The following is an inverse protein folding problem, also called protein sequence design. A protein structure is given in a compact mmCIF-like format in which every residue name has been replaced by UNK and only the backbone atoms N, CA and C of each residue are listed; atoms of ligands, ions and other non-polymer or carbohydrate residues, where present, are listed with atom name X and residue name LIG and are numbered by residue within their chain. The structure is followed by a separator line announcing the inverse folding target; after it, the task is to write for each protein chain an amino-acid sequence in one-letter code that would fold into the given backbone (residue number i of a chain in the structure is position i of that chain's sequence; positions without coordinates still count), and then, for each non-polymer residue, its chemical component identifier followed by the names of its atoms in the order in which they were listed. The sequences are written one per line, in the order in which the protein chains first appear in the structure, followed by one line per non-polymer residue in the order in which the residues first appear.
data_IF_389792522343
#
_entry.id   IF_389792522343
#
_cell.length_a   1.000
_cell.length_b   1.000
_cell.length_c   1.000
_cell.angle_alpha   90.00
_cell.angle_beta   90.00
_cell.angle_gamma   90.00
#
_symmetry.space_group_name_H-M   'P 1'
#
loop_
_entity.id
_entity.type
_entity.pdbx_description
1 polymer ?
#
# COMPACT_ATOMS: atom_id res chain seq x y z
N UNK A 1 -7.19 31.20 -7.23
CA UNK A 1 -6.07 30.96 -5.90
C UNK A 1 -5.37 32.12 -5.10
N UNK A 2 -4.51 32.29 -6.03
CA UNK A 2 -3.91 33.96 -6.29
C UNK A 2 -4.28 35.05 -5.55
N UNK A 3 -5.32 35.25 -5.97
CA UNK A 3 -6.67 36.44 -6.29
C UNK A 3 -6.97 36.19 -4.33
N UNK A 4 -7.18 35.22 -3.76
CA UNK A 4 -7.70 35.16 -2.68
C UNK A 4 -6.67 35.67 -1.69
N UNK A 5 -5.21 34.71 -2.19
CA UNK A 5 -4.40 34.91 -1.21
C UNK A 5 -3.53 36.18 -1.21
N UNK A 6 -3.84 36.88 -1.96
CA UNK A 6 -3.61 38.68 -2.48
C UNK A 6 -3.85 39.09 -1.99
N UNK A 7 -5.66 39.05 -1.67
CA UNK A 7 -6.64 40.08 -0.67
C UNK A 7 -6.44 39.42 0.69
N UNK A 8 -6.36 38.70 0.94
CA UNK A 8 -5.63 38.15 2.46
C UNK A 8 -4.67 38.87 2.81
N UNK A 9 -3.55 38.85 2.42
CA UNK A 9 -2.39 39.43 2.65
C UNK A 9 -2.31 40.87 2.67
N UNK A 10 -3.67 41.68 2.06
CA UNK A 10 -3.46 43.11 1.54
C UNK A 10 -4.31 43.50 2.84
N UNK A 11 -4.59 42.85 3.72
CA UNK A 11 -6.34 43.27 4.62
C UNK A 11 -5.44 42.46 5.84
N UNK A 12 -4.16 42.04 6.18
CA UNK A 12 -3.49 41.71 7.06
C UNK A 12 -1.87 42.86 7.62
N UNK A 13 -2.18 43.42 8.26
CA UNK A 13 -1.74 44.09 9.20
C UNK A 13 -0.68 43.51 9.81
N UNK A 14 -1.55 42.48 10.46
CA UNK A 14 -0.56 42.05 11.98
C UNK A 14 0.11 41.04 11.48
N UNK A 15 1.31 41.33 12.75
CA UNK A 15 2.05 39.99 12.44
C UNK A 15 1.22 38.54 12.79
N UNK A 16 0.36 38.60 14.05
CA UNK A 16 -0.58 37.62 14.03
C UNK A 16 -1.35 36.37 12.93
N UNK A 17 -1.36 37.78 12.22
CA UNK A 17 -2.32 37.16 10.97
C UNK A 17 -1.22 35.94 10.06
N UNK A 18 -0.31 36.55 9.60
CA UNK A 18 1.22 35.87 9.32
C UNK A 18 1.12 34.31 9.93
N UNK A 19 1.25 34.97 10.90
CA UNK A 19 1.87 33.51 11.82
C UNK A 19 0.70 32.38 12.14
N UNK A 20 -0.74 33.05 12.05
CA UNK A 20 -1.85 32.47 11.80
C UNK A 20 -1.87 30.91 10.44
N UNK A 21 -1.44 31.74 9.49
CA UNK A 21 -1.96 31.62 8.03
C UNK A 21 -0.39 30.60 7.75
N UNK A 22 0.59 30.71 8.44
CA UNK A 22 1.79 29.92 8.22
C UNK A 22 1.86 28.66 9.11
N UNK A 23 1.16 28.84 10.41
CA UNK A 23 0.97 27.45 11.45
C UNK A 23 -0.24 26.87 10.46
N UNK A 24 -1.67 27.13 10.06
CA UNK A 24 -2.23 26.74 9.17
C UNK A 24 -2.06 25.73 8.35
N UNK A 25 -1.35 26.27 7.19
CA UNK A 25 -0.75 25.37 6.31
C UNK A 25 -0.25 25.00 6.57
N UNK A 26 1.26 24.95 7.46
CA UNK A 26 1.95 23.59 7.76
C UNK A 26 1.15 22.38 8.77
N UNK A 27 -0.04 22.94 9.41
CA UNK A 27 -0.71 21.86 9.59
C UNK A 27 -1.51 21.04 9.38
N UNK A 28 -1.86 21.82 8.06
CA UNK A 28 -3.09 21.37 7.24
C UNK A 28 -1.73 20.28 6.59
N UNK A 29 -1.16 20.91 5.82
CA UNK A 29 -0.01 19.48 4.79
C UNK A 29 0.32 18.42 6.32
N UNK A 30 1.16 18.43 7.37
CA UNK A 30 0.97 17.63 8.34
C UNK A 30 0.02 16.56 8.67
N UNK A 31 -1.07 17.19 8.87
CA UNK A 31 -2.49 16.52 8.88
C UNK A 31 -2.51 15.56 7.51
N UNK A 32 -2.53 15.93 6.02
CA UNK A 32 -2.68 15.41 4.87
C UNK A 32 -2.13 14.18 4.22
N UNK A 33 -0.53 14.73 4.89
CA UNK A 33 0.31 13.93 4.86
C UNK A 33 -0.03 12.42 5.82
N UNK A 34 -0.16 12.69 6.94
CA UNK A 34 -0.93 11.40 8.01
C UNK A 34 -2.07 10.88 7.36
N UNK A 35 -3.00 11.44 6.57
CA UNK A 35 -3.88 11.07 6.53
C UNK A 35 -3.70 10.28 4.98
N UNK A 36 -2.92 10.59 4.31
CA UNK A 36 -2.32 9.84 3.19
C UNK A 36 -1.79 8.90 3.43
N UNK A 37 -0.86 8.30 4.49
CA UNK A 37 -0.33 7.82 5.19
C UNK A 37 -1.24 6.67 5.79
N UNK A 38 -2.28 6.76 6.09
CA UNK A 38 -2.92 5.92 6.63
C UNK A 38 -4.07 5.33 5.94
N UNK A 39 -4.48 6.39 4.98
CA UNK A 39 -5.45 5.40 3.50
C UNK A 39 -4.76 4.18 2.93
N UNK A 40 -3.53 4.57 2.79
CA UNK A 40 -2.68 3.15 2.31
C UNK A 40 -3.40 2.71 1.07
N UNK A 41 -3.85 3.39 -0.45
CA UNK A 41 -4.49 3.29 -1.23
C UNK A 41 -3.60 2.45 -2.48
N UNK A 42 -3.57 1.86 -2.47
CA UNK A 42 -2.80 1.36 -4.13
C UNK A 42 -2.41 -0.26 -3.84
N UNK A 43 -2.12 -0.94 -5.33
CA UNK A 43 -1.38 -2.19 -5.18
C UNK A 43 0.09 -2.05 -5.39
N UNK A 44 0.45 -3.56 -4.96
CA UNK A 44 1.69 -3.54 -5.24
C UNK A 44 2.10 -5.26 -5.17
N UNK A 45 3.27 -4.97 -6.12
CA UNK A 45 3.69 -5.89 -6.26
C UNK A 45 4.74 -6.50 -5.18
N UNK A 46 4.90 -7.39 -4.54
CA UNK A 46 5.54 -8.21 -3.65
C UNK A 46 6.06 -9.37 -3.95
N UNK A 47 7.17 -9.45 -4.13
CA UNK A 47 8.34 -10.40 -4.81
C UNK A 47 9.10 -10.97 -3.60
N UNK A 48 8.86 -12.40 -3.28
CA UNK A 48 9.51 -12.92 -2.26
C UNK A 48 10.65 -14.01 -2.87
N UNK A 49 11.97 -13.67 -2.18
CA UNK A 49 12.87 -14.83 -2.68
C UNK A 49 13.64 -15.66 -1.68
N UNK A 50 12.70 -16.79 -1.61
CA UNK A 50 13.32 -17.83 -0.63
C UNK A 50 13.89 -19.42 -1.09
N UNK A 51 15.03 -20.03 -0.73
CA UNK A 51 15.61 -20.85 -0.79
C UNK A 51 14.58 -22.19 -0.44
N UNK A 52 13.77 -22.08 0.32
CA UNK A 52 12.83 -23.20 1.00
C UNK A 52 11.55 -22.85 -0.18
N UNK A 53 11.02 -23.97 -0.25
CA UNK A 53 9.71 -24.75 -0.92
C UNK A 53 8.59 -24.00 -0.27
N UNK A 54 8.21 -23.21 -1.46
CA UNK A 54 6.94 -21.96 -0.84
C UNK A 54 5.98 -22.40 -0.71
N UNK A 55 5.79 -23.72 -0.97
CA UNK A 55 4.47 -23.76 -0.92
C UNK A 55 3.35 -23.94 0.24
N UNK A 56 3.62 -23.67 1.65
CA UNK A 56 2.83 -23.26 2.09
C UNK A 56 2.63 -21.47 2.27
N UNK A 57 3.45 -20.61 1.43
CA UNK A 57 3.74 -19.21 1.88
C UNK A 57 2.39 -19.04 0.22
N UNK A 58 2.43 -19.59 -0.55
CA UNK A 58 2.09 -19.54 -1.65
C UNK A 58 0.09 -19.76 -1.13
N UNK A 59 0.40 -21.25 -0.29
CA UNK A 59 -1.43 -21.47 -0.19
C UNK A 59 -1.64 -20.26 0.64
N UNK A 60 -1.04 -19.41 1.78
CA UNK A 60 -1.58 -17.85 2.70
C UNK A 60 -1.50 -16.89 1.61
N UNK A 61 -1.18 -16.67 0.77
CA UNK A 61 -1.48 -15.88 -0.61
C UNK A 61 -2.55 -16.38 -0.86
N UNK A 62 -2.82 -17.00 -1.62
CA UNK A 62 -3.80 -17.78 -2.29
C UNK A 62 -5.24 -17.60 -1.79
N UNK A 63 -5.20 -18.06 -0.26
CA UNK A 63 -6.36 -18.32 0.88
C UNK A 63 -7.31 -16.61 0.93
N UNK A 64 -5.80 -15.85 0.70
CA UNK A 64 -6.39 -14.42 0.94
C UNK A 64 -7.18 -13.75 -0.33
N UNK A 65 -7.07 -14.59 -1.79
CA UNK A 65 -7.82 -14.27 -2.82
C UNK A 65 -6.88 -13.27 -3.36
N UNK A 66 -5.53 -13.59 -2.95
CA UNK A 66 -4.48 -12.75 -4.39
C UNK A 66 -4.12 -14.00 -5.66
N UNK A 67 -3.82 -13.42 -6.15
CA UNK A 67 -2.97 -14.36 -7.41
C UNK A 67 -1.49 -14.44 -7.18
N UNK A 68 -1.03 -15.52 -7.20
CA UNK A 68 0.33 -15.47 -6.98
C UNK A 68 0.98 -16.69 -8.00
N UNK A 69 2.02 -15.72 -8.78
CA UNK A 69 3.19 -16.86 -9.53
C UNK A 69 4.60 -17.35 -8.90
N UNK A 70 4.66 -18.21 -8.91
CA UNK A 70 5.80 -19.21 -8.60
C UNK A 70 7.07 -19.12 -9.86
N UNK A 71 8.36 -18.94 -9.74
CA UNK A 71 9.41 -19.04 -10.69
C UNK A 71 10.61 -19.72 -9.78
N UNK A 72 10.76 -20.65 -9.86
CA UNK A 72 12.15 -22.00 -9.73
C UNK A 72 13.39 -20.45 -10.67
N UNK A 73 14.50 -20.93 -9.64
CA UNK A 73 15.66 -20.17 -10.37
C UNK A 73 17.15 -20.71 -9.84
N UNK A 74 18.06 -20.24 -10.19
CA UNK A 74 19.55 -20.71 -9.78
C UNK A 74 20.20 -19.09 -8.80
N UNK A 75 19.66 -19.23 -7.36
CA UNK A 75 20.46 -18.41 -6.86
C UNK A 75 21.74 -18.37 -6.99
N UNK A 76 22.69 -17.85 -6.31
CA UNK A 76 24.43 -17.25 -6.79
C UNK A 76 24.98 -18.48 -5.48
N UNK A 77 24.47 -19.40 -4.38
CA UNK A 77 25.04 -20.24 -3.85
C UNK A 77 23.90 -21.54 -4.09
N UNK A 78 22.64 -21.56 -4.34
CA UNK A 78 21.70 -22.56 -4.27
C UNK A 78 20.75 -22.28 -5.14
N UNK A 79 19.32 -23.11 -4.95
CA UNK A 79 18.08 -23.36 -5.60
C UNK A 79 17.61 -22.41 -5.44
N UNK A 80 17.25 -21.17 -5.76
CA UNK A 80 15.96 -20.01 -5.40
C UNK A 80 14.62 -20.05 -5.62
N UNK A 81 13.27 -20.00 -4.72
CA UNK A 81 12.01 -19.54 -5.24
C UNK A 81 11.84 -18.40 -5.34
N UNK A 82 10.87 -17.41 -6.65
CA UNK A 82 10.18 -16.37 -6.52
C UNK A 82 9.26 -16.37 -6.23
N UNK A 83 8.61 -15.68 -5.33
CA UNK A 83 6.87 -16.08 -5.73
C UNK A 83 6.66 -14.85 -5.85
N UNK A 84 6.09 -14.52 -6.79
CA UNK A 84 5.64 -12.93 -7.14
C UNK A 84 4.10 -12.82 -6.79
N UNK A 85 4.08 -11.88 -5.90
CA UNK A 85 2.39 -11.68 -5.70
C UNK A 85 1.81 -10.12 -5.89
N UNK A 86 0.38 -9.71 -6.43
CA UNK A 86 -0.61 -8.56 -6.70
C UNK A 86 -1.01 -8.57 -5.32
N UNK A 87 -0.76 -7.66 -4.35
CA UNK A 87 -1.54 -7.75 -3.29
C UNK A 87 -2.00 -6.00 -2.51
N UNK A 88 -2.68 -6.00 -2.06
CA UNK A 88 -3.49 -4.71 -1.05
C UNK A 88 -1.96 -3.73 -0.51
N UNK A 89 -2.13 -2.51 -0.53
CA UNK A 89 -0.60 -2.21 0.59
C UNK A 89 -1.24 -2.44 2.24
N UNK A 90 -2.54 -2.74 2.27
CA UNK A 90 -2.84 -2.74 3.47
C UNK A 90 -2.73 -4.23 4.01
N UNK A 91 -2.58 -4.96 3.54
CA UNK A 91 -1.97 -6.76 3.49
C UNK A 91 -0.87 -6.98 3.34
N UNK A 92 0.05 -6.13 3.89
CA UNK A 92 1.49 -6.47 3.52
C UNK A 92 2.30 -6.44 4.83
N UNK A 93 1.78 -5.60 5.77
CA UNK A 93 2.17 -6.15 7.16
C UNK A 93 2.01 -7.59 7.20
N UNK A 94 0.45 -8.21 7.62
CA UNK A 94 0.49 -9.30 7.43
C UNK A 94 1.18 -10.53 6.77
N UNK A 95 1.75 -10.42 5.18
CA UNK A 95 2.21 -10.76 4.50
C UNK A 95 3.91 -10.69 4.77
N UNK A 96 4.21 -9.21 5.76
CA UNK A 96 5.42 -9.05 5.94
C UNK A 96 5.78 -10.43 7.44
N UNK A 97 4.66 -10.01 8.55
CA UNK A 97 4.80 -10.97 9.68
C UNK A 97 4.47 -12.84 9.29
N UNK A 98 3.97 -13.27 8.20
CA UNK A 98 4.43 -14.53 7.66
C UNK A 98 5.26 -14.93 7.06
N UNK A 99 6.20 -13.87 6.33
CA UNK A 99 7.30 -14.30 5.96
C UNK A 99 8.58 -14.06 6.92
N UNK A 100 8.40 -13.28 7.51
CA UNK A 100 9.41 -13.82 8.61
C UNK A 100 9.12 -14.70 9.67
N UNK A 101 8.38 -15.34 10.22
CA UNK A 101 7.86 -16.19 10.85
C UNK A 101 7.84 -17.43 10.11
N UNK A 102 8.38 -17.19 7.99
CA UNK A 102 8.23 -18.83 7.55
C UNK A 102 10.06 -19.34 7.60
N UNK A 103 10.59 -18.01 7.20
CA UNK A 103 12.06 -18.20 7.07
C UNK A 103 13.10 -16.80 7.40
N UNK A 104 13.59 -16.90 8.45
CA UNK A 104 14.53 -15.57 8.55
C UNK A 104 15.60 -15.14 7.70
N UNK A 105 16.00 -16.39 6.87
CA UNK A 105 16.51 -15.90 5.80
C UNK A 105 15.86 -15.46 4.01
N UNK A 106 14.60 -15.42 4.73
CA UNK A 106 13.82 -14.94 3.00
C UNK A 106 13.48 -13.14 3.82
N UNK A 107 13.62 -12.53 1.96
CA UNK A 107 13.89 -11.28 2.05
C UNK A 107 12.38 -11.03 0.77
N UNK A 108 11.90 -9.50 0.68
CA UNK A 108 11.05 -9.38 -0.21
C UNK A 108 11.47 -7.83 -0.29
N UNK A 109 10.67 -7.80 -1.47
CA UNK A 109 10.91 -6.31 -2.34
C UNK A 109 9.18 -6.16 -2.12
N UNK A 110 9.07 -5.10 -2.40
CA UNK A 110 7.60 -4.37 -2.85
C UNK A 110 7.92 -3.09 -3.18
N UNK A 111 7.13 -2.90 -4.56
CA UNK A 111 7.18 -1.99 -5.49
C UNK A 111 5.64 -1.71 -5.57
N UNK A 112 5.30 -0.47 -5.83
CA UNK A 112 4.05 0.56 -6.29
C UNK A 112 4.04 0.12 -7.70
N UNK A 113 2.70 -0.48 -7.77
CA UNK A 113 2.32 -0.91 -9.46
C UNK A 113 0.96 -0.10 -9.70
N UNK A 114 0.80 0.49 -10.76
CA UNK A 114 -0.15 1.06 -11.87
C UNK A 114 -0.95 0.11 -12.41
N UNK A 115 -2.06 -0.73 -12.18
CA UNK A 115 -2.86 -0.94 -12.36
C UNK A 115 -3.73 -1.08 -14.07
N UNK A 116 -3.56 -1.59 -15.05
CA UNK A 116 -4.44 -0.93 -15.96
C UNK A 116 -5.25 -2.13 -16.50
N UNK A 117 -5.32 -2.87 -16.24
CA UNK A 117 -5.94 -4.46 -16.26
C UNK A 117 -6.73 -5.09 -14.70
N UNK A 118 -7.91 -5.46 -14.60
CA UNK A 118 -8.30 -6.08 -13.41
C UNK A 118 -7.48 -7.42 -13.56
N UNK A 119 -6.83 -7.90 -12.47
CA UNK A 119 -6.34 -8.74 -11.59
C UNK A 119 -7.16 -9.65 -11.04
N UNK A 120 -6.56 -10.83 -10.45
CA UNK A 120 -7.14 -11.53 -9.23
C UNK A 120 -7.24 -11.07 -7.78
N UNK A 121 -7.90 -10.13 -7.39
CA UNK A 121 -8.24 -9.51 -6.25
C UNK A 121 -9.31 -9.86 -4.95
N UNK A 122 -9.08 -9.80 -3.69
CA UNK A 122 -10.58 -10.37 -3.00
C UNK A 122 -11.20 -9.52 -3.25
N UNK A 123 -12.73 -9.62 -3.09
CA UNK A 123 -13.97 -8.79 -3.54
C UNK A 123 -13.74 -7.80 -2.55
N UNK A 124 -14.07 -6.48 -2.59
CA UNK A 124 -13.74 -5.41 -1.10
C UNK A 124 -15.23 -5.61 -0.51
N UNK A 125 -15.47 -6.42 0.84
CA UNK A 125 -16.46 -5.75 1.68
C UNK A 125 -16.52 -4.74 1.65
N UNK A 126 -17.47 -4.43 0.79
CA UNK A 126 -18.11 -3.05 0.51
C UNK A 126 -19.32 -3.49 1.77
N UNK A 127 -19.62 -2.40 2.78
CA UNK A 127 -20.79 -2.30 3.80
C UNK A 127 -21.76 -1.50 2.86
N UNK A 128 -21.64 -1.05 1.88
CA UNK A 128 -22.74 -0.36 1.22
C UNK A 128 -23.26 -1.61 0.04
N UNK A 129 -23.03 -3.17 -0.03
CA UNK A 129 -23.08 -4.14 -0.80
C UNK A 129 -24.44 -4.58 -0.38
N UNK A 130 -25.05 -4.28 0.99
CA UNK A 130 -26.23 -4.51 2.08
C UNK A 130 -27.13 -4.13 0.87
N UNK A 131 -27.20 -3.06 0.11
CA UNK A 131 -28.34 -2.21 -0.16
C UNK A 131 -28.67 -2.37 -1.86
N UNK A 132 -28.52 -3.45 -2.25
CA UNK A 132 -28.58 -3.82 -3.72
C UNK A 132 -30.10 -4.33 -3.60
N UNK A 133 -31.04 -3.63 -4.12
CA UNK A 133 -32.46 -4.68 -3.71
C UNK A 133 -32.09 -5.06 -5.19
N UNK A 134 -32.82 -6.61 -5.49
CA UNK A 134 -32.73 -7.75 -6.02
C UNK A 134 -32.95 -7.35 -7.52
N UNK A 135 -32.17 -8.02 -8.54
CA UNK A 135 -32.59 -8.48 -10.01
C UNK A 135 -33.36 -9.61 -9.86
#
# INVERSE_FOLDING_TARGET
WIVIISQILSRANDLLSYISYAAGYATGNYVGIIIESRIAFGVLVCRIYTNKEPSSLVRMIKNRGYGVTVMEGMGSIMKAWVVEAVVERKALKEIDQYITNFDKNTFYTAEDVRIRQKGIFPEPTSFFNRWRPGK
#
